data_IF_335550745297
#
_entry.id   IF_335550745297
#
_cell.length_a   1.000
_cell.length_b   1.000
_cell.length_c   1.000
_cell.angle_alpha   90.00
_cell.angle_beta   90.00
_cell.angle_gamma   90.00
#
_symmetry.space_group_name_H-M   'P 1'
#
loop_
_entity.id
_entity.type
_entity.pdbx_description
1 polymer ?
#
# COMPACT_ATOMS: atom_id res chain seq x y z
N UNK A 1 25.64 -20.40 -13.62
CA UNK A 1 25.53 -20.05 -12.77
C UNK A 1 23.94 -19.68 -12.76
N UNK A 2 22.67 -19.97 -12.13
CA UNK A 2 21.86 -19.49 -12.02
C UNK A 2 21.61 -18.11 -11.88
N UNK A 3 20.96 -16.95 -12.47
CA UNK A 3 20.79 -15.72 -12.46
C UNK A 3 19.96 -15.41 -12.01
N UNK A 4 19.65 -15.90 -10.42
CA UNK A 4 17.87 -16.08 -9.96
C UNK A 4 18.38 -14.27 -9.23
N UNK A 5 17.15 -13.76 -9.27
CA UNK A 5 16.68 -12.66 -9.18
C UNK A 5 15.24 -12.85 -7.60
N UNK A 6 15.54 -12.02 -6.75
CA UNK A 6 14.38 -12.59 -5.91
C UNK A 6 13.18 -11.27 -6.30
N UNK A 7 12.00 -11.84 -6.26
CA UNK A 7 10.93 -11.26 -6.55
C UNK A 7 10.33 -10.58 -5.66
N UNK A 8 10.31 -9.03 -5.92
CA UNK A 8 9.44 -8.41 -4.61
C UNK A 8 8.19 -7.29 -5.52
N UNK A 9 7.50 -6.19 -4.46
CA UNK A 9 6.78 -5.45 -5.12
C UNK A 9 7.10 -4.68 -4.73
N UNK A 10 7.46 -3.24 -4.78
CA UNK A 10 7.21 -1.87 -4.48
C UNK A 10 6.00 -0.85 -4.21
N UNK A 11 5.73 -0.70 -3.31
CA UNK A 11 4.05 0.29 -3.26
C UNK A 11 3.93 1.27 -3.41
N UNK A 12 3.65 1.72 -4.29
CA UNK A 12 3.09 3.83 -3.83
C UNK A 12 1.78 3.48 -3.16
N UNK A 13 2.00 4.47 -1.92
CA UNK A 13 0.61 4.72 -1.05
C UNK A 13 0.30 6.06 -1.58
N UNK A 14 -0.95 6.44 -1.03
CA UNK A 14 -1.93 7.67 -1.33
C UNK A 14 -1.96 8.22 -2.56
N UNK A 15 -1.87 7.41 -3.62
CA UNK A 15 -2.51 8.06 -5.19
C UNK A 15 -3.75 8.34 -5.26
N UNK A 16 -4.25 9.25 -5.72
CA UNK A 16 -5.06 10.26 -6.09
C UNK A 16 -4.88 11.46 -4.71
N UNK A 17 -4.11 11.49 -4.22
CA UNK A 17 -4.27 12.21 -2.85
C UNK A 17 -4.00 13.56 -3.01
N UNK A 18 -2.61 13.85 -3.87
CA UNK A 18 -2.17 15.15 -4.40
C UNK A 18 -2.04 15.00 -5.47
N UNK A 19 -1.68 16.07 -7.03
CA UNK A 19 -1.10 15.64 -7.85
C UNK A 19 0.27 15.56 -7.95
N UNK A 20 1.04 15.85 -7.25
CA UNK A 20 2.37 15.62 -7.22
C UNK A 20 2.54 14.22 -7.08
N UNK A 21 2.13 13.44 -5.94
CA UNK A 21 1.85 12.06 -5.94
C UNK A 21 1.64 11.20 -7.10
N UNK A 22 0.75 11.95 -7.69
CA UNK A 22 -0.12 11.05 -9.07
C UNK A 22 0.99 11.62 -10.13
N UNK A 23 1.83 12.53 -10.39
CA UNK A 23 2.52 12.65 -11.38
C UNK A 23 3.74 11.94 -10.78
N UNK A 24 4.30 11.79 -9.63
CA UNK A 24 5.36 10.87 -9.39
C UNK A 24 5.13 9.47 -9.51
N UNK A 25 4.00 9.32 -9.64
CA UNK A 25 3.61 7.53 -9.84
C UNK A 25 3.59 7.20 -11.35
N UNK A 26 3.17 8.41 -12.33
CA UNK A 26 3.54 8.03 -13.57
C UNK A 26 4.33 8.02 -14.15
N UNK A 27 5.49 8.51 -13.67
CA UNK A 27 7.08 8.47 -13.76
C UNK A 27 7.78 7.63 -13.61
N UNK A 28 7.40 7.59 -12.43
CA UNK A 28 8.19 6.02 -11.81
C UNK A 28 7.60 4.67 -12.69
N UNK A 29 6.12 4.58 -12.84
CA UNK A 29 5.40 3.39 -14.13
C UNK A 29 6.26 3.64 -15.21
N UNK A 30 6.15 4.62 -15.43
CA UNK A 30 7.36 4.88 -17.04
C UNK A 30 9.00 4.27 -16.93
N UNK A 31 9.50 5.01 -16.22
CA UNK A 31 10.68 3.86 -15.56
C UNK A 31 10.97 2.99 -15.23
N UNK A 32 9.68 1.98 -14.93
CA UNK A 32 9.63 0.32 -14.58
C UNK A 32 10.22 0.69 -13.09
N UNK A 33 10.26 1.79 -12.43
CA UNK A 33 10.48 1.60 -11.14
C UNK A 33 9.75 0.75 -9.81
N UNK A 34 8.47 1.03 -10.28
CA UNK A 34 7.24 0.27 -8.80
C UNK A 34 6.28 -0.43 -9.80
N UNK A 35 5.94 -1.10 -8.84
CA UNK A 35 5.31 -2.33 -9.29
C UNK A 35 4.07 -2.57 -8.81
N UNK A 36 3.19 -1.71 -7.82
CA UNK A 36 1.95 -1.88 -7.40
C UNK A 36 1.66 -0.09 -6.92
N UNK A 37 0.42 0.55 -6.87
CA UNK A 37 -0.13 1.41 -6.41
C UNK A 37 -1.34 1.11 -5.79
N UNK A 38 -1.52 2.00 -4.97
CA UNK A 38 -2.66 1.95 -3.34
C UNK A 38 -3.14 3.20 -3.67
N UNK A 39 -4.76 2.96 -4.07
CA UNK A 39 -5.27 4.38 -4.36
C UNK A 39 -6.62 4.51 -3.66
N UNK A 40 -6.33 6.05 -3.09
CA UNK A 40 -7.25 6.52 -2.40
C UNK A 40 -8.16 6.81 -2.93
N UNK A 41 -9.27 6.02 -3.11
CA UNK A 41 -10.39 6.43 -4.30
C UNK A 41 -11.54 6.98 -3.93
N UNK A 42 -11.12 7.57 -2.80
CA UNK A 42 -12.50 8.64 -1.95
C UNK A 42 -11.66 9.91 -2.02
N UNK A 43 -10.77 10.05 -2.81
CA UNK A 43 -10.54 11.55 -3.25
C UNK A 43 -11.45 12.10 -4.15
N UNK A 44 -11.16 13.82 -4.18
CA UNK A 44 -12.26 14.50 -5.20
C UNK A 44 -11.74 14.45 -6.06
N UNK A 45 -10.29 14.23 -6.17
CA UNK A 45 -9.72 14.13 -7.87
C UNK A 45 -9.44 12.94 -8.41
N UNK A 46 -10.09 11.61 -7.72
CA UNK A 46 -10.08 10.28 -8.24
C UNK A 46 -10.63 10.16 -9.52
N UNK A 47 -11.88 10.39 -9.96
CA UNK A 47 -12.60 10.03 -11.15
C UNK A 47 -12.40 11.02 -12.17
N UNK A 48 -12.24 12.58 -12.10
CA UNK A 48 -11.72 13.02 -13.02
C UNK A 48 -10.53 13.29 -13.48
N UNK A 49 -9.43 12.86 -12.35
CA UNK A 49 -7.74 13.23 -12.82
C UNK A 49 -6.67 12.08 -12.63
N UNK A 50 -7.26 11.38 -11.29
CA UNK A 50 -6.09 10.20 -10.96
C UNK A 50 -6.19 8.51 -11.66
N UNK A 51 -7.39 8.35 -11.69
CA UNK A 51 -7.97 6.81 -12.47
C UNK A 51 -7.90 7.14 -14.03
N UNK A 52 -8.22 8.14 -14.87
CA UNK A 52 -7.59 8.02 -16.01
C UNK A 52 -5.87 8.20 -16.30
N UNK A 53 -5.59 8.88 -15.31
CA UNK A 53 -3.61 8.55 -15.48
C UNK A 53 -3.54 6.91 -15.59
N UNK A 54 -4.14 5.92 -14.61
CA UNK A 54 -4.01 4.57 -14.71
C UNK A 54 -4.35 3.36 -15.82
N UNK A 55 -5.74 3.99 -15.93
CA UNK A 55 -5.77 3.33 -17.69
C UNK A 55 -5.23 3.48 -18.51
N UNK A 56 -4.78 4.66 -18.66
CA UNK A 56 -3.46 5.03 -19.74
C UNK A 56 -2.25 3.98 -19.57
N UNK A 57 -2.07 3.36 -18.50
CA UNK A 57 -0.64 2.21 -17.73
C UNK A 57 -1.35 0.74 -17.24
N UNK A 58 -2.55 0.38 -17.46
CA UNK A 58 -3.14 -1.17 -17.27
C UNK A 58 -2.30 -1.90 -16.79
N UNK A 59 -1.33 -2.10 -17.68
CA UNK A 59 -0.52 -3.60 -17.34
C UNK A 59 1.00 -2.97 -16.96
N UNK A 60 0.85 -1.60 -16.01
CA UNK A 60 2.30 -1.20 -15.68
C UNK A 60 2.85 -1.99 -14.27
N UNK A 61 1.61 -2.27 -13.47
CA UNK A 61 1.41 -2.35 -12.06
C UNK A 61 0.23 -3.04 -11.24
N UNK A 62 0.32 -3.62 -10.41
CA UNK A 62 -1.19 -3.94 -9.69
C UNK A 62 -1.66 -2.71 -8.70
N UNK A 63 -2.87 -1.84 -9.18
CA UNK A 63 -3.74 -0.94 -8.88
C UNK A 63 -4.63 -1.49 -7.53
N UNK A 64 -4.59 -1.31 -6.78
CA UNK A 64 -5.54 -1.57 -5.33
C UNK A 64 -6.00 -0.16 -4.71
N UNK A 65 -7.03 -0.73 -3.81
CA UNK A 65 -7.84 0.02 -3.03
C UNK A 65 -6.45 0.26 -1.73
N UNK A 66 -6.45 1.92 -1.30
CA UNK A 66 -5.86 2.03 -0.48
C UNK A 66 -7.46 2.57 0.27
N UNK A 67 -8.26 1.54 1.38
CA UNK A 67 -8.83 2.08 2.30
C UNK A 67 -8.62 3.13 3.34
N UNK A 68 -9.48 3.92 3.56
CA UNK A 68 -9.06 5.42 4.08
C UNK A 68 -10.50 5.75 5.24
N UNK A 69 -10.54 5.43 5.97
CA UNK A 69 -11.14 5.88 7.22
C UNK A 69 -10.34 7.39 8.25
N UNK A 70 -9.67 8.30 7.72
CA UNK A 70 -8.84 9.07 8.43
C UNK A 70 -8.54 10.56 7.75
N UNK A 71 -8.47 10.64 6.49
CA UNK A 71 -8.31 11.52 5.81
C UNK A 71 -9.59 11.96 5.29
N UNK A 72 -9.62 13.28 5.25
CA UNK A 72 -10.64 14.06 4.97
C UNK A 72 -10.59 14.44 4.09
N UNK A 73 -9.84 14.46 2.75
CA UNK A 73 -9.32 15.44 1.55
C UNK A 73 -9.64 17.03 1.99
N UNK A 74 -9.26 17.55 3.03
CA UNK A 74 -9.63 19.22 3.28
C UNK A 74 -11.34 19.36 3.72
N UNK A 75 -12.36 18.21 4.17
CA UNK A 75 -13.55 18.22 4.31
C UNK A 75 -13.46 18.07 5.89
N UNK A 76 -14.63 18.15 6.58
CA UNK A 76 -14.42 18.21 8.57
C UNK A 76 -13.78 16.46 8.63
N UNK A 77 -12.95 16.67 8.91
CA UNK A 77 -11.49 15.28 9.38
C UNK A 77 -12.72 14.38 9.97
N UNK A 78 -12.55 12.85 9.00
CA UNK A 78 -12.93 11.28 9.43
C UNK A 78 -12.61 11.17 11.04
N UNK A 79 -12.01 11.70 11.80
CA UNK A 79 -11.38 11.54 12.92
C UNK A 79 -10.09 11.38 13.24
N UNK A 80 -9.61 11.24 14.24
CA UNK A 80 -7.95 11.31 14.53
C UNK A 80 -7.84 9.82 14.36
N UNK A 81 -6.59 9.20 13.56
CA UNK A 81 -6.29 7.60 13.83
C UNK A 81 -6.34 7.47 15.28
N UNK A 82 -5.91 8.03 16.10
CA UNK A 82 -5.75 7.45 17.65
C UNK A 82 -6.95 7.27 18.17
N UNK A 83 -8.34 7.84 17.78
CA UNK A 83 -9.85 7.73 18.05
C UNK A 83 -10.07 6.13 16.87
N UNK A 84 -9.54 6.68 15.70
CA UNK A 84 -9.82 4.99 15.28
C UNK A 84 -9.71 3.55 15.87
N UNK A 85 -8.23 3.74 16.27
CA UNK A 85 -7.37 2.87 17.11
C UNK A 85 -8.22 2.64 17.98
N UNK A 86 -8.72 3.78 18.86
CA UNK A 86 -9.14 3.49 20.51
C UNK A 86 -10.59 2.90 20.38
N UNK A 87 -11.55 3.12 19.53
CA UNK A 87 -12.88 2.44 19.51
C UNK A 87 -12.83 1.20 18.91
N UNK A 88 -11.65 1.14 17.49
CA UNK A 88 -11.69 -0.13 17.16
C UNK A 88 -11.29 -1.26 18.19
N UNK A 89 -10.53 -1.16 19.17
CA UNK A 89 -10.29 -2.13 20.59
C UNK A 89 -11.62 -2.04 21.10
N UNK A 90 -11.99 -1.08 21.52
CA UNK A 90 -12.95 -0.85 22.53
C UNK A 90 -14.24 -1.41 21.79
N UNK A 91 -14.14 -1.77 20.71
CA UNK A 91 -15.38 -2.56 19.76
C UNK A 91 -16.65 -1.63 19.82
N UNK A 92 -16.01 -0.18 19.61
CA UNK A 92 -16.78 1.10 19.60
C UNK A 92 -16.89 1.40 18.00
N UNK A 93 -17.06 0.59 17.00
CA UNK A 93 -17.14 1.50 15.78
C UNK A 93 -18.66 0.95 15.61
N UNK A 94 -19.06 0.70 14.38
CA UNK A 94 -20.22 0.98 13.51
C UNK A 94 -20.32 -0.51 12.78
N UNK A 95 -20.43 -1.83 13.08
CA UNK A 95 -19.81 -2.57 11.56
C UNK A 95 -20.71 -2.19 10.31
N UNK A 96 -21.73 -1.99 10.15
CA UNK A 96 -22.56 -1.69 9.05
C UNK A 96 -21.82 -0.75 7.77
N UNK A 97 -21.37 0.42 8.70
CA UNK A 97 -20.94 1.55 8.28
C UNK A 97 -19.74 1.53 7.67
N UNK A 98 -18.74 0.44 8.54
CA UNK A 98 -17.43 -0.14 7.73
C UNK A 98 -17.68 -0.68 6.92
N UNK A 99 -18.41 -1.65 6.13
CA UNK A 99 -19.07 -2.45 5.11
C UNK A 99 -19.39 -1.41 4.20
N UNK A 100 -20.39 -0.53 4.79
CA UNK A 100 -20.62 0.53 3.86
C UNK A 100 -19.93 1.54 3.41
N UNK A 101 -18.69 1.91 4.09
CA UNK A 101 -18.16 2.71 3.58
C UNK A 101 -16.28 1.78 2.64
N UNK A 102 -16.52 0.84 2.84
CA UNK A 102 -15.49 -0.09 2.26
C UNK A 102 -15.83 -0.16 1.12
N UNK A 103 -17.70 -0.49 0.79
CA UNK A 103 -17.84 -0.58 -0.29
C UNK A 103 -18.33 0.49 -1.39
N UNK A 104 -18.53 1.45 -0.76
CA UNK A 104 -18.29 2.84 -1.09
C UNK A 104 -17.23 3.46 -2.20
N UNK A 105 -16.16 2.86 -1.19
CA UNK A 105 -14.76 2.87 -2.44
C UNK A 105 -14.10 2.00 -3.04
N UNK A 106 -14.99 0.80 -2.76
CA UNK A 106 -14.57 -0.41 -3.93
C UNK A 106 -15.58 0.12 -5.17
N UNK A 107 -16.62 0.71 -4.83
CA UNK A 107 -17.42 1.48 -6.34
C UNK A 107 -16.77 2.28 -6.66
N UNK A 108 -16.32 3.37 -5.77
CA UNK A 108 -15.59 4.28 -6.79
C UNK A 108 -14.37 3.85 -7.70
N UNK A 109 -13.42 2.91 -6.96
CA UNK A 109 -12.38 2.66 -7.42
C UNK A 109 -12.67 1.70 -8.45
N UNK A 110 -13.65 0.79 -8.58
CA UNK A 110 -14.43 0.11 -9.53
C UNK A 110 -14.81 0.49 -11.00
N UNK A 111 -15.66 1.98 -10.58
CA UNK A 111 -16.43 2.68 -11.66
C UNK A 111 -15.53 3.67 -12.48
N UNK A 112 -14.54 4.32 -11.89
CA UNK A 112 -13.53 5.17 -12.05
C UNK A 112 -11.85 4.22 -13.08
N UNK A 113 -12.04 2.84 -12.54
CA UNK A 113 -10.73 2.33 -13.38
C UNK A 113 -11.34 1.00 -14.65
N UNK A 114 -12.93 0.83 -14.37
CA UNK A 114 -13.83 -0.23 -14.85
C UNK A 114 -13.12 -1.58 -14.88
N UNK A 115 -12.55 -1.77 -13.72
CA UNK A 115 -11.98 -3.07 -13.45
C UNK A 115 -11.92 -3.20 -12.01
N UNK A 116 -11.79 -4.36 -11.24
CA UNK A 116 -11.68 -5.07 -9.94
C UNK A 116 -10.00 -4.73 -9.19
N UNK A 117 -9.96 -4.01 -7.60
CA UNK A 117 -8.46 -4.09 -7.35
C UNK A 117 -7.78 -5.30 -7.58
N UNK A 118 -6.59 -5.15 -7.78
CA UNK A 118 -5.54 -6.00 -7.76
C UNK A 118 -5.71 -6.29 -6.11
N UNK A 119 -5.39 -5.33 -5.44
CA UNK A 119 -5.30 -5.82 -3.71
C UNK A 119 -5.92 -4.53 -3.10
N UNK A 120 -6.22 -5.00 -1.63
CA UNK A 120 -6.54 -4.05 -0.72
C UNK A 120 -5.43 -3.70 0.19
N UNK A 121 -5.17 -2.66 0.64
CA UNK A 121 -4.79 -2.25 1.97
C UNK A 121 -5.63 -0.89 3.14
N UNK A 122 -4.98 0.06 3.86
CA UNK A 122 -5.47 0.77 4.60
C UNK A 122 -4.38 2.02 4.73
N UNK A 123 -5.09 3.31 4.08
CA UNK A 123 -4.55 4.17 5.02
C UNK A 123 -4.25 4.04 6.76
N UNK A 124 -2.70 4.35 6.58
CA UNK A 124 -2.31 4.63 8.25
C UNK A 124 -2.03 2.55 8.74
N UNK A 125 -2.30 1.95 7.63
CA UNK A 125 -2.39 0.56 8.24
C UNK A 125 -3.99 0.46 8.77
N UNK A 126 -5.11 0.90 8.63
CA UNK A 126 -6.35 0.99 9.44
C UNK A 126 -6.83 -0.01 9.51
N UNK A 127 -6.68 -0.89 8.10
CA UNK A 127 -7.18 -2.28 7.75
C UNK A 127 -6.87 -3.44 8.59
N UNK A 128 -6.01 -3.31 8.94
CA UNK A 128 -5.43 -4.86 10.27
C UNK A 128 -6.17 -4.51 11.69
N UNK A 129 -6.92 -3.48 11.71
CA UNK A 129 -7.36 -2.90 13.14
C UNK A 129 -8.89 -4.07 13.21
N UNK A 130 -8.94 -4.61 14.32
CA UNK A 130 -10.22 -5.04 14.84
C UNK A 130 -11.46 -4.56 14.53
N UNK A 131 -12.52 -5.28 14.38
CA UNK A 131 -13.79 -5.00 13.32
C UNK A 131 -13.31 -4.33 12.03
N UNK A 132 -12.66 -3.58 11.69
CA UNK A 132 -12.32 -3.02 10.36
C UNK A 132 -11.53 -3.75 9.10
N UNK A 133 -11.01 -5.13 10.04
CA UNK A 133 -10.46 -5.98 9.11
C UNK A 133 -11.20 -7.32 9.32
N UNK A 134 -12.30 -7.27 9.88
CA UNK A 134 -13.43 -8.52 10.06
C UNK A 134 -14.63 -8.07 8.63
N UNK A 135 -14.81 -6.68 8.41
CA UNK A 135 -15.43 -5.99 7.91
C UNK A 135 -15.03 -6.26 6.27
N UNK A 136 -13.26 -5.87 6.37
CA UNK A 136 -12.90 -5.79 5.09
C UNK A 136 -12.83 -7.15 4.70
N UNK A 137 -12.51 -8.59 5.42
CA UNK A 137 -12.76 -9.50 5.04
C UNK A 137 -13.95 -10.34 4.08
N UNK A 138 -15.17 -9.76 5.30
CA UNK A 138 -16.60 -10.04 4.79
C UNK A 138 -16.68 -9.51 3.36
N UNK A 139 -16.53 -8.15 3.35
CA UNK A 139 -17.01 -7.64 1.90
C UNK A 139 -15.99 -7.95 0.81
N UNK A 140 -14.85 -8.99 1.49
CA UNK A 140 -13.69 -9.39 0.18
C UNK A 140 -14.59 -10.61 -0.41
N UNK A 141 -14.68 -11.74 0.51
CA UNK A 141 -15.48 -12.77 0.48
C UNK A 141 -16.60 -12.92 -0.15
N UNK A 142 -17.14 -11.83 0.19
CA UNK A 142 -19.13 -11.71 -0.78
C UNK A 142 -18.65 -10.76 -1.76
N UNK A 143 -18.02 -10.22 -2.06
CA UNK A 143 -18.07 -9.23 -3.22
C UNK A 143 -17.36 -9.63 -4.34
N UNK A 144 -15.80 -10.80 -4.11
CA UNK A 144 -15.20 -11.26 -4.88
C UNK A 144 -15.20 -12.69 -4.88
N UNK A 145 -15.45 -13.20 -5.82
CA UNK A 145 -15.84 -14.86 -5.98
C UNK A 145 -14.74 -16.00 -6.67
N UNK A 146 -13.89 -15.11 -7.55
CA UNK A 146 -13.44 -16.25 -8.17
C UNK A 146 -11.85 -14.97 -8.65
N UNK A 147 -11.76 -13.62 -8.40
CA UNK A 147 -10.67 -12.67 -8.62
C UNK A 147 -10.38 -12.00 -7.51
N UNK A 148 -10.20 -13.08 -6.41
CA UNK A 148 -9.92 -12.10 -5.31
C UNK A 148 -8.53 -11.17 -5.21
N UNK A 149 -8.48 -10.32 -4.96
CA UNK A 149 -7.40 -9.11 -4.35
C UNK A 149 -6.55 -9.80 -3.56
N UNK A 150 -5.37 -9.55 -3.82
CA UNK A 150 -4.49 -9.81 -2.73
C UNK A 150 -4.97 -8.90 -1.72
N UNK A 151 -4.64 -9.24 -0.20
CA UNK A 151 -4.63 -8.24 1.08
C UNK A 151 -3.06 -7.83 1.57
N UNK A 152 -2.89 -6.70 1.64
CA UNK A 152 -1.57 -6.22 2.37
C UNK A 152 -1.32 -6.55 3.28
N UNK A 153 -0.55 -7.38 3.89
CA UNK A 153 -0.05 -8.05 5.20
C UNK A 153 0.77 -6.98 5.75
N UNK A 154 0.81 -7.00 6.88
CA UNK A 154 1.98 -5.63 7.99
C UNK A 154 3.40 -6.43 9.02
N UNK A 155 3.12 -7.63 8.25
CA UNK A 155 4.16 -8.53 9.41
C UNK A 155 5.22 -8.06 8.57
N UNK A 156 6.23 -7.60 9.66
CA UNK A 156 7.63 -7.06 9.62
C UNK A 156 8.54 -8.05 8.64
N UNK A 157 9.27 -7.78 7.72
CA UNK A 157 10.29 -8.82 7.05
C UNK A 157 11.50 -8.61 8.19
N UNK A 158 11.57 -8.22 9.22
CA UNK A 158 13.11 -7.98 10.25
C UNK A 158 12.32 -7.72 11.77
N UNK A 159 11.49 -9.17 12.14
CA UNK A 159 11.05 -8.96 13.37
C UNK A 159 11.88 -7.82 14.59
N UNK A 160 13.19 -7.79 14.69
CA UNK A 160 14.07 -7.01 15.03
C UNK A 160 13.59 -5.36 14.42
N UNK A 161 13.77 -4.71 13.76
CA UNK A 161 13.31 -3.43 13.81
C UNK A 161 12.47 -2.96 14.50
N UNK A 162 12.94 -1.84 15.40
CA UNK A 162 12.02 -0.98 16.47
C UNK A 162 11.21 0.02 16.08
N UNK A 163 10.94 0.92 16.67
CA UNK A 163 9.90 1.65 16.48
C UNK A 163 8.28 1.92 15.77
N UNK A 164 8.57 2.68 14.83
CA UNK A 164 6.94 2.46 14.01
C UNK A 164 6.41 1.17 13.33
N UNK A 165 7.49 0.36 13.13
CA UNK A 165 6.93 -1.08 12.71
C UNK A 165 6.80 -1.90 13.93
N UNK A 166 7.26 -1.87 15.14
CA UNK A 166 7.08 -3.01 16.01
C UNK A 166 5.58 -2.78 16.20
N UNK A 167 4.44 -1.61 15.96
CA UNK A 167 3.64 -0.61 16.38
C UNK A 167 3.11 -1.36 15.38
N UNK A 168 2.72 -1.25 14.28
CA UNK A 168 2.66 -2.21 13.31
C UNK A 168 1.77 -3.70 13.36
N UNK A 169 2.98 -4.50 14.01
CA UNK A 169 2.71 -6.12 14.30
C UNK A 169 1.72 -5.83 15.11
N UNK A 170 1.45 -5.19 16.55
CA UNK A 170 0.60 -4.92 17.60
C UNK A 170 -0.45 -4.60 17.36
N UNK A 171 -1.02 -3.64 16.10
CA UNK A 171 -1.86 -3.29 16.08
C UNK A 171 -2.42 -3.64 15.66
N UNK A 172 -2.41 -5.07 14.93
CA UNK A 172 -3.60 -6.39 14.38
C UNK A 172 -2.67 -7.22 12.94
N UNK A 173 -1.59 -6.74 12.60
CA UNK A 173 -0.97 -7.30 11.30
C UNK A 173 -0.64 -8.72 11.78
N UNK A 174 -0.14 -9.15 13.14
CA UNK A 174 0.05 -10.87 13.02
C UNK A 174 -1.64 -11.50 12.96
N UNK A 175 -2.39 -10.94 13.41
CA UNK A 175 -3.90 -11.33 13.33
C UNK A 175 -4.84 -11.65 11.64
N UNK A 176 -4.61 -10.86 11.18
CA UNK A 176 -4.70 -10.24 9.59
C UNK A 176 -4.13 -11.37 9.34
N UNK A 177 -2.53 -11.57 9.30
CA UNK A 177 -1.90 -12.73 8.30
C UNK A 177 -2.57 -14.03 9.07
N UNK A 178 -2.89 -14.19 9.99
CA UNK A 178 -3.28 -15.39 10.23
C UNK A 178 -4.56 -15.57 10.06
N UNK A 179 -5.53 -14.81 9.54
CA UNK A 179 -6.66 -15.22 9.27
C UNK A 179 -6.69 -15.15 7.45
N UNK A 180 -5.94 -14.37 6.88
CA UNK A 180 -5.72 -14.28 5.70
C UNK A 180 -5.18 -15.73 5.36
N UNK A 181 -4.45 -16.66 5.85
CA UNK A 181 -4.03 -17.65 5.79
C UNK A 181 -5.19 -19.05 5.72
N UNK A 182 -6.04 -18.30 7.26
CA UNK A 182 -6.67 -19.32 7.56
C UNK A 182 -8.17 -19.39 6.27
N UNK A 183 -8.39 -18.18 5.57
CA UNK A 183 -8.91 -17.60 4.77
C UNK A 183 -8.71 -17.99 3.55
N UNK A 184 -7.65 -18.76 2.78
CA UNK A 184 -6.77 -18.47 1.99
C UNK A 184 -6.72 -17.52 0.53
N UNK A 185 -6.50 -16.52 1.63
CA UNK A 185 -6.51 -14.67 0.77
C UNK A 185 -5.26 -14.55 0.56
N UNK A 186 -4.89 -14.38 -0.79
CA UNK A 186 -3.44 -14.16 -1.36
C UNK A 186 -3.00 -12.86 -0.11
N UNK A 187 -1.66 -12.76 0.05
CA UNK A 187 -0.88 -11.26 0.37
C UNK A 187 0.52 -11.82 -0.04
N UNK A 188 0.96 -10.98 0.21
CA UNK A 188 2.67 -10.30 0.42
C UNK A 188 3.67 -11.63 1.28
N UNK A 189 4.48 -11.96 1.40
CA UNK A 189 4.83 -12.67 2.20
C UNK A 189 5.20 -12.26 3.55
N UNK A 190 5.59 -10.48 3.62
CA UNK A 190 6.23 -9.74 4.83
C UNK A 190 6.47 -8.56 3.87
N UNK A 191 6.07 -7.29 5.27
CA UNK A 191 6.40 -5.85 4.69
C UNK A 191 7.39 -5.08 5.08
N UNK A 192 8.02 -4.06 4.64
CA UNK A 192 8.67 -3.31 4.67
C UNK A 192 8.51 -1.57 4.15
N UNK A 193 9.65 -0.72 4.61
CA UNK A 193 9.09 0.93 4.29
C UNK A 193 8.91 1.43 5.26
N UNK A 194 8.92 1.15 6.90
CA UNK A 194 8.18 1.91 7.57
C UNK A 194 9.25 2.43 8.23
N UNK A 195 9.08 3.79 8.41
CA UNK A 195 10.15 4.79 9.27
C UNK A 195 9.66 5.71 9.44
N UNK A 196 10.88 6.74 10.19
CA UNK A 196 10.30 7.88 10.80
C UNK A 196 9.70 9.00 9.41
N UNK A 197 9.78 8.88 8.41
CA UNK A 197 9.51 10.07 7.21
C UNK A 197 10.63 11.74 7.26
N UNK A 198 11.63 11.82 8.16
CA UNK A 198 12.38 12.48 8.11
C UNK A 198 14.12 12.26 8.27
N UNK A 199 14.25 11.57 7.58
CA UNK A 199 15.81 11.24 6.53
C UNK A 199 16.11 11.71 5.33
N UNK A 200 16.99 12.43 4.72
CA UNK A 200 17.50 12.70 3.64
C UNK A 200 18.22 11.63 3.19
N UNK A 201 19.08 10.51 3.80
CA UNK A 201 19.60 9.32 3.51
C UNK A 201 18.18 8.45 3.40
N UNK A 202 17.45 8.27 2.18
CA UNK A 202 16.67 7.20 2.30
C UNK A 202 16.92 6.26 1.70
N UNK A 203 18.06 5.99 0.76
CA UNK A 203 19.07 5.09 0.19
C UNK A 203 19.56 4.23 1.05
N UNK A 204 19.64 4.05 2.63
CA UNK A 204 20.37 3.54 3.80
C UNK A 204 19.22 2.65 3.90
N UNK A 205 18.20 3.45 4.67
CA UNK A 205 16.55 2.36 4.69
C UNK A 205 16.37 1.88 3.24
N UNK A 206 16.50 1.90 2.56
CA UNK A 206 16.24 1.18 1.44
C UNK A 206 17.24 -0.25 1.58
N UNK A 207 18.45 0.02 1.33
CA UNK A 207 19.48 -0.96 1.34
C UNK A 207 19.05 -1.74 2.46
N UNK A 208 18.46 -1.35 3.68
CA UNK A 208 18.40 -1.94 5.13
C UNK A 208 17.27 -2.89 4.66
N UNK A 209 16.16 -2.21 4.49
CA UNK A 209 15.09 -3.44 3.97
C UNK A 209 15.60 -4.77 2.95
N UNK A 210 16.29 -4.33 1.84
CA UNK A 210 16.58 -5.36 0.68
C UNK A 210 17.26 -6.38 1.56
N UNK A 211 18.14 -6.33 2.38
CA UNK A 211 18.45 -7.36 3.08
C UNK A 211 17.96 -8.33 3.68
N UNK A 212 16.79 -7.82 3.95
CA UNK A 212 15.38 -8.83 4.33
C UNK A 212 14.34 -9.00 3.47
N UNK A 213 14.28 -8.82 2.57
CA UNK A 213 13.55 -9.17 1.46
C UNK A 213 13.72 -11.00 1.15
N UNK A 214 12.40 -11.18 1.00
CA UNK A 214 12.65 -12.44 0.22
C UNK A 214 11.75 -12.67 -0.60
N UNK A 215 11.46 -13.64 -1.33
CA UNK A 215 9.90 -13.95 -2.90
C UNK A 215 8.58 -13.53 -2.18
N UNK A 216 8.44 -12.24 -3.16
CA UNK A 216 6.98 -12.14 -2.39
C UNK A 216 6.70 -11.01 -1.29
N UNK A 217 8.25 -10.11 -0.45
CA UNK A 217 8.01 -9.05 0.10
C UNK A 217 7.74 -8.13 -0.14
N UNK A 218 6.82 -7.58 0.26
CA UNK A 218 6.21 -6.07 -0.04
C UNK A 218 7.16 -4.83 0.58
N UNK A 219 7.64 -3.75 -0.41
CA UNK A 219 8.34 -2.65 0.47
C UNK A 219 6.95 -1.46 -0.66
N UNK A 220 6.60 -0.53 0.87
CA UNK A 220 6.03 0.50 0.84
C UNK A 220 6.68 1.90 0.69
N UNK A 221 6.24 2.69 -0.19
CA UNK A 221 6.48 3.90 -0.41
C UNK A 221 5.80 5.29 -0.93
N UNK A 222 6.35 6.53 -0.42
CA UNK A 222 5.47 7.24 -0.66
C UNK A 222 5.82 8.95 -1.16
N UNK A 223 6.71 8.41 -2.81
CA UNK A 223 7.21 9.36 -3.31
C UNK A 223 6.04 10.49 -4.60
N UNK A 224 6.53 11.85 -3.90
CA UNK A 224 5.88 12.98 -4.64
C UNK A 224 6.80 13.96 -5.52
N UNK A 225 6.17 14.93 -6.63
CA UNK A 225 7.15 15.26 -7.33
C UNK A 225 7.10 17.13 -6.96
N UNK A 226 6.04 17.22 -6.07
CA UNK A 226 5.81 18.76 -4.90
C UNK A 226 5.17 18.57 -4.22
N UNK A 227 5.23 19.70 -3.39
CA UNK A 227 5.29 20.00 -1.70
C UNK A 227 3.58 20.24 -1.86
N UNK A 228 3.06 19.74 -0.63
CA UNK A 228 2.03 19.93 -0.08
C UNK A 228 1.94 20.27 1.58
N UNK A 229 1.65 21.77 1.32
CA UNK A 229 1.32 22.11 3.29
C UNK A 229 0.44 21.44 4.50
N UNK A 230 -0.35 20.67 3.34
CA UNK A 230 -1.27 20.03 4.58
C UNK A 230 -0.57 18.35 4.80
N UNK A 231 0.18 18.12 4.23
CA UNK A 231 0.91 16.54 4.22
C UNK A 231 2.12 16.95 4.91
N UNK A 232 1.93 15.72 6.53
CA UNK A 232 2.66 15.86 7.12
C UNK A 232 4.66 15.72 6.97
N UNK A 233 4.62 14.82 5.95
CA UNK A 233 5.41 13.88 5.40
C UNK A 233 6.13 14.84 4.07
N UNK A 234 5.56 15.63 3.53
CA UNK A 234 5.61 16.32 2.06
C UNK A 234 6.95 16.40 1.56
N UNK A 235 8.03 16.71 2.60
CA UNK A 235 9.57 16.89 2.25
C UNK A 235 10.43 15.25 1.79
N UNK A 236 9.75 14.51 3.16
CA UNK A 236 10.03 13.31 2.48
C UNK A 236 9.54 12.58 1.44
N UNK A 237 8.52 12.89 0.74
CA UNK A 237 7.84 12.07 -0.44
C UNK A 237 8.81 12.82 -1.78
N UNK A 238 9.50 14.04 -1.84
CA UNK A 238 10.35 14.26 -2.77
C UNK A 238 11.71 13.69 -2.66
N UNK A 239 12.12 13.56 -1.55
CA UNK A 239 13.35 12.94 -1.32
C UNK A 239 12.90 11.26 -1.46
N UNK A 240 11.98 10.45 -1.63
CA UNK A 240 12.18 9.46 -1.97
C UNK A 240 11.56 9.38 -3.16
N UNK A 241 10.82 10.05 -4.45
CA UNK A 241 10.97 10.43 -5.82
C UNK A 241 12.27 10.57 -5.98
N UNK A 242 12.95 11.43 -5.58
CA UNK A 242 14.28 11.69 -5.97
C UNK A 242 15.26 10.52 -6.49
N UNK A 243 15.24 9.74 -5.01
CA UNK A 243 15.40 8.52 -4.82
C UNK A 243 14.89 7.84 -5.71
N UNK A 244 14.05 7.33 -6.11
CA UNK A 244 13.63 6.03 -6.66
C UNK A 244 13.57 6.51 -8.58
N UNK A 245 13.93 7.93 -8.84
CA UNK A 245 14.34 8.12 -10.02
C UNK A 245 15.59 8.19 -10.67
N UNK A 246 16.66 7.64 -9.80
CA UNK A 246 18.07 7.69 -9.61
C UNK A 246 18.51 6.37 -10.29
N UNK A 247 19.84 6.59 -10.39
CA UNK A 247 20.73 5.57 -10.95
C UNK A 247 21.05 4.50 -9.39
N UNK A 248 21.03 5.21 -8.25
CA UNK A 248 21.51 4.46 -7.36
C UNK A 248 20.68 3.13 -6.72
N UNK A 249 19.26 3.62 -6.76
CA UNK A 249 18.11 2.65 -6.95
C UNK A 249 18.45 1.25 -7.46
N UNK A 250 18.59 1.50 -8.92
CA UNK A 250 18.75 0.31 -9.55
C UNK A 250 20.00 0.08 -9.73
N UNK A 251 21.33 0.32 -8.68
CA UNK A 251 22.44 0.14 -8.53
C UNK A 251 22.29 -0.77 -7.18
N UNK A 252 21.22 -0.53 -6.78
CA UNK A 252 21.01 -1.13 -4.91
C UNK A 252 19.89 -2.11 -5.44
N UNK A 253 19.16 -2.48 -6.61
CA UNK A 253 18.12 -3.71 -6.91
C UNK A 253 19.30 -4.83 -7.07
N UNK A 254 20.24 -4.52 -8.35
CA UNK A 254 21.33 -5.33 -8.97
C UNK A 254 22.26 -5.94 -7.52
N UNK A 255 23.13 -4.93 -6.53
CA UNK A 255 23.73 -5.00 -5.59
C UNK A 255 23.03 -6.46 -5.33
N UNK A 256 22.07 -6.58 -4.62
CA UNK A 256 20.91 -7.40 -3.69
C UNK A 256 20.52 -7.91 -4.69
N UNK A 257 20.94 -8.32 -6.07
CA UNK A 257 20.32 -9.82 -6.67
C UNK A 257 18.31 -9.50 -6.36
N UNK A 258 17.94 -8.62 -6.66
CA UNK A 258 16.50 -8.04 -6.50
C UNK A 258 15.53 -7.58 -8.03
N UNK A 259 14.39 -8.02 -8.02
CA UNK A 259 13.49 -7.95 -9.39
C UNK A 259 12.60 -7.51 -8.88
N UNK A 260 11.94 -6.42 -9.29
CA UNK A 260 10.63 -5.70 -8.82
C UNK A 260 9.65 -6.51 -10.19
N UNK A 261 8.53 -6.66 -9.19
CA UNK A 261 7.88 -7.33 -10.01
C UNK A 261 6.42 -7.06 -9.49
N UNK A 262 5.08 -7.40 -10.01
CA UNK A 262 3.79 -7.24 -9.76
C UNK A 262 3.20 -8.61 -8.25
N UNK A 263 2.71 -8.02 -7.67
CA UNK A 263 2.76 -9.28 -5.98
C UNK A 263 1.88 -10.28 -7.01
N UNK A 264 0.39 -9.61 -8.02
CA UNK A 264 -0.14 -11.13 -8.12
C UNK A 264 0.43 -11.62 -9.88
N UNK A 265 1.88 -11.01 -10.20
CA UNK A 265 2.26 -12.28 -10.77
C UNK A 265 3.18 -13.46 -9.49
N UNK A 266 3.85 -12.11 -8.73
CA UNK A 266 4.57 -13.39 -8.20
C UNK A 266 4.16 -14.28 -7.28
N UNK A 267 2.39 -14.38 -6.68
CA UNK A 267 1.97 -15.28 -6.02
C UNK A 267 0.99 -16.05 -6.54
N UNK A 268 0.49 -15.56 -8.04
CA UNK A 268 0.24 -16.87 -9.08
C UNK A 268 0.80 -17.80 -9.73
N UNK A 269 2.47 -17.67 -9.22
CA UNK A 269 3.80 -18.69 -9.25
C UNK A 269 3.54 -19.56 -8.04
N UNK A 270 2.86 -19.19 -7.13
CA UNK A 270 3.14 -19.66 -5.64
C UNK A 270 1.74 -21.27 -5.96
N UNK A 271 0.84 -21.35 -6.83
CA UNK A 271 -0.23 -22.19 -6.81
C UNK A 271 0.17 -23.29 -7.52
#
# INVERSE_FOLDING_TARGET
>A
MNDYKTEIALCVDDFGQHAGIDASVCELLQLNRISAVSCMSGAPRWSSHSAPMLREREACADYGLHFNLTEGFGSRSSGSLSSLILRSYLHRLEPQGLRTMLQTQLDSFENALGRTPDFIDGHQHIHQLPMVRDALLEVVKNRYTSNRPWIRNTTPANPNWGGKARILKYLGGATLHKKLNQFQIPSNHDFSGVYGFDTENYAACFEDWLKFTSKASLIMCHPATSLDTHDPISKQRLVEHKFFSSELYTNLLDRYRVKIERMSSILSTQK
#
